data_IF_950108426355
#
_entry.id   IF_950108426355
#
_cell.length_a   1.000
_cell.length_b   1.000
_cell.length_c   1.000
_cell.angle_alpha   90.00
_cell.angle_beta   90.00
_cell.angle_gamma   90.00
#
_symmetry.space_group_name_H-M   'P 1'
#
loop_
_entity.id
_entity.type
_entity.pdbx_description
1 polymer ?
#
# COMPACT_ATOMS: atom_id res chain seq x y z
N UNK A 1 12.42 -12.71 25.96
CA UNK A 1 12.44 -13.91 25.00
C UNK A 1 12.29 -12.52 23.66
N UNK A 2 13.37 -12.50 23.11
CA UNK A 2 13.55 -11.42 21.57
C UNK A 2 12.93 -11.75 20.24
N UNK A 3 12.06 -11.58 20.14
CA UNK A 3 11.02 -11.67 18.73
C UNK A 3 12.39 -11.67 17.99
N UNK A 4 12.31 -12.57 17.11
CA UNK A 4 13.28 -12.37 16.07
C UNK A 4 12.44 -11.77 15.08
N UNK A 5 12.64 -10.43 14.36
CA UNK A 5 11.89 -9.46 13.43
C UNK A 5 12.51 -10.23 12.44
N UNK A 6 11.64 -11.24 11.98
CA UNK A 6 11.36 -12.22 10.74
C UNK A 6 11.24 -11.13 9.30
N UNK A 7 12.52 -11.17 8.24
CA UNK A 7 12.78 -10.50 7.68
C UNK A 7 10.99 -10.36 6.75
N UNK A 8 10.04 -9.60 6.51
CA UNK A 8 8.44 -9.83 5.92
C UNK A 8 9.06 -9.73 4.60
N UNK A 9 9.74 -9.13 3.86
CA UNK A 9 9.65 -8.88 2.51
C UNK A 9 9.82 -10.41 1.35
N UNK A 10 10.53 -11.31 2.03
CA UNK A 10 9.93 -12.47 1.34
C UNK A 10 9.40 -14.01 1.35
N UNK A 11 8.17 -13.27 2.01
CA UNK A 11 7.30 -14.26 1.44
C UNK A 11 6.07 -13.75 0.62
N UNK A 12 5.87 -15.52 0.13
CA UNK A 12 4.83 -15.58 -1.34
C UNK A 12 3.73 -15.37 -1.08
N UNK A 13 3.28 -14.46 0.04
CA UNK A 13 2.00 -14.01 0.30
C UNK A 13 2.12 -12.55 0.67
N UNK A 14 2.94 -11.51 0.59
CA UNK A 14 2.99 -10.14 0.40
C UNK A 14 3.68 -9.36 -1.24
N UNK A 15 2.23 -8.67 -1.01
CA UNK A 15 3.16 -8.15 -2.63
C UNK A 15 3.66 -7.22 -2.08
N UNK A 16 4.45 -6.39 -3.50
CA UNK A 16 4.73 -5.49 -3.65
C UNK A 16 3.97 -3.69 -2.98
N UNK A 17 4.79 -3.52 -2.27
CA UNK A 17 3.77 -2.04 -1.83
C UNK A 17 4.91 -0.73 -2.33
N UNK A 18 4.43 0.20 -3.07
CA UNK A 18 4.75 1.23 -3.65
C UNK A 18 4.67 2.39 -3.05
N UNK A 19 4.84 3.68 -2.36
CA UNK A 19 4.59 4.95 -2.09
C UNK A 19 4.53 5.59 -3.45
N UNK A 20 3.17 6.28 -3.53
CA UNK A 20 3.28 6.86 -4.21
C UNK A 20 3.42 8.80 -4.22
N UNK A 21 4.28 9.04 -5.24
CA UNK A 21 4.86 10.94 -4.90
C UNK A 21 2.72 11.48 -5.35
N UNK A 22 3.07 12.71 -4.78
CA UNK A 22 1.80 13.47 -5.00
C UNK A 22 1.32 13.90 -6.48
N UNK A 23 2.25 13.66 -7.01
CA UNK A 23 1.95 13.94 -8.85
C UNK A 23 0.77 12.59 -9.10
N UNK A 24 1.71 11.19 -8.69
CA UNK A 24 0.84 10.38 -9.09
C UNK A 24 -0.48 9.82 -8.18
N UNK A 25 -0.49 10.63 -6.67
CA UNK A 25 -1.51 10.73 -6.15
C UNK A 25 -3.10 11.35 -6.92
N UNK A 26 -2.07 12.67 -7.83
CA UNK A 26 -3.65 13.36 -7.82
C UNK A 26 -4.43 12.39 -9.08
N UNK A 27 -3.41 12.21 -10.01
CA UNK A 27 -3.36 11.23 -11.43
C UNK A 27 -4.46 10.20 -10.97
N UNK A 28 -3.87 9.38 -9.89
CA UNK A 28 -5.30 8.19 -9.46
C UNK A 28 -6.50 8.64 -8.88
N UNK A 29 -6.21 9.69 -7.92
CA UNK A 29 -7.34 9.87 -7.75
C UNK A 29 -8.72 10.65 -8.61
N UNK A 30 -8.04 11.58 -9.64
CA UNK A 30 -8.42 12.16 -10.80
C UNK A 30 -9.01 11.07 -11.90
N UNK A 31 -8.33 10.13 -12.22
CA UNK A 31 -8.81 8.71 -12.79
C UNK A 31 -9.57 7.89 -12.55
N UNK A 32 -9.78 7.84 -11.45
CA UNK A 32 -10.99 7.32 -10.70
C UNK A 32 -12.19 7.90 -10.19
N UNK A 33 -12.26 9.55 -10.10
CA UNK A 33 -12.75 10.58 -9.81
C UNK A 33 -13.50 10.17 -8.35
N UNK A 34 -12.38 9.71 -7.42
CA UNK A 34 -12.41 9.63 -6.23
C UNK A 34 -11.92 10.68 -5.34
N UNK A 35 -12.40 10.36 -3.95
CA UNK A 35 -11.82 11.53 -3.22
C UNK A 35 -10.80 10.05 -1.85
N UNK A 36 -9.68 10.28 -1.76
CA UNK A 36 -8.77 9.73 -0.47
C UNK A 36 -9.80 9.11 0.60
N UNK A 37 -10.85 9.47 1.12
CA UNK A 37 -10.78 9.09 2.28
C UNK A 37 -12.22 7.68 1.51
N UNK A 38 -12.04 7.57 0.42
CA UNK A 38 -13.04 6.50 -0.50
C UNK A 38 -12.32 5.35 -0.72
N UNK A 39 -10.88 5.44 -0.95
CA UNK A 39 -9.87 4.19 -0.77
C UNK A 39 -9.91 3.63 0.29
N UNK A 40 -9.95 2.47 -0.04
CA UNK A 40 -9.54 1.38 1.36
C UNK A 40 -8.38 1.54 2.11
N UNK A 41 -8.67 1.54 3.42
CA UNK A 41 -7.31 1.95 4.49
C UNK A 41 -6.33 1.41 4.79
N UNK A 42 -5.32 1.69 5.00
CA UNK A 42 -4.35 0.94 6.12
C UNK A 42 -3.58 1.84 6.51
N UNK A 43 -3.42 1.06 8.14
CA UNK A 43 -2.76 1.62 8.99
C UNK A 43 -1.05 1.56 9.37
N UNK A 44 -0.83 2.68 9.34
CA UNK A 44 0.67 2.92 9.49
C UNK A 44 1.37 2.15 10.30
N UNK A 45 0.85 1.40 10.81
CA UNK A 45 1.16 0.30 11.76
C UNK A 45 1.53 -0.97 11.18
N UNK A 46 0.95 -0.76 10.15
CA UNK A 46 1.03 -2.33 9.17
C UNK A 46 2.80 -2.83 8.93
N UNK A 47 2.94 -3.64 9.35
CA UNK A 47 4.47 -4.39 8.95
C UNK A 47 4.70 -4.34 7.24
N UNK A 48 3.71 -4.42 6.99
CA UNK A 48 3.65 -4.54 5.32
C UNK A 48 4.55 -3.00 5.05
N UNK A 49 4.31 -2.27 5.41
CA UNK A 49 4.57 -0.52 5.28
C UNK A 49 5.68 0.10 6.04
N UNK A 50 6.09 -0.62 7.36
CA UNK A 50 6.52 0.05 7.97
C UNK A 50 8.21 -0.26 7.71
N UNK A 51 8.62 -0.35 6.48
CA UNK A 51 9.87 0.46 5.81
C UNK A 51 9.51 1.17 4.21
N UNK A 52 8.37 1.46 3.79
CA UNK A 52 8.32 2.67 2.94
C UNK A 52 8.16 4.04 3.86
N UNK A 53 7.87 4.04 5.64
CA UNK A 53 8.04 5.60 6.05
C UNK A 53 6.56 5.89 5.62
N UNK A 54 5.62 5.67 5.55
CA UNK A 54 4.17 6.08 5.37
C UNK A 54 3.69 6.95 5.83
N UNK A 55 3.18 8.27 5.74
CA UNK A 55 2.95 9.25 6.20
C UNK A 55 1.08 8.99 6.39
N UNK A 56 0.26 9.48 7.28
CA UNK A 56 -1.37 9.85 6.92
C UNK A 56 -1.74 10.75 6.11
N UNK A 57 -2.66 10.13 4.92
CA UNK A 57 -2.72 10.64 4.36
C UNK A 57 -1.79 10.25 3.09
N UNK A 58 -0.90 9.55 2.51
CA UNK A 58 -0.27 9.00 1.59
C UNK A 58 -1.00 7.46 0.78
N UNK A 59 -1.12 7.28 -0.21
CA UNK A 59 -1.79 6.41 -1.13
C UNK A 59 -0.78 5.56 -1.76
N UNK A 60 -0.74 4.29 -1.06
CA UNK A 60 0.28 2.85 -1.72
C UNK A 60 -0.36 2.20 -2.34
N UNK A 61 0.69 2.18 -3.90
CA UNK A 61 0.02 0.94 -5.11
C UNK A 61 0.32 0.03 -4.29
N UNK A 62 -0.28 -1.16 -4.63
CA UNK A 62 -0.13 -2.43 -4.22
C UNK A 62 -0.26 -3.21 -5.86
N UNK A 63 1.03 -3.96 -5.86
CA UNK A 63 1.09 -4.96 -7.02
C UNK A 63 1.18 -6.05 -6.63
N UNK A 64 0.20 -7.00 -7.14
CA UNK A 64 0.17 -8.54 -6.87
C UNK A 64 -0.04 -9.41 -7.88
N UNK A 65 0.42 -10.54 -8.04
CA UNK A 65 0.20 -11.68 -9.09
C UNK A 65 -0.93 -12.06 -8.90
N UNK A 66 -1.83 -12.15 -9.81
CA UNK A 66 -3.48 -12.72 -9.55
C UNK A 66 -3.42 -13.97 -10.75
N UNK A 67 -3.98 -15.11 -10.19
CA UNK A 67 -3.39 -16.44 -11.10
C UNK A 67 -4.48 -16.13 -12.08
N UNK A 68 -5.54 -15.35 -12.27
CA UNK A 68 -6.53 -14.93 -13.04
C UNK A 68 -6.80 -14.09 -14.18
N UNK A 69 -5.79 -13.22 -13.74
CA UNK A 69 -5.02 -11.72 -13.93
C UNK A 69 -4.22 -11.30 -14.17
N UNK A 70 -3.14 -12.16 -14.17
CA UNK A 70 -1.27 -11.70 -14.05
C UNK A 70 -0.95 -11.20 -13.15
N UNK A 71 -1.08 -9.53 -13.32
CA UNK A 71 -0.86 -8.52 -12.40
C UNK A 71 -1.81 -7.62 -12.12
N UNK A 72 -2.33 -7.59 -10.79
CA UNK A 72 -3.28 -6.80 -10.88
C UNK A 72 -2.68 -5.46 -9.72
N UNK A 73 -3.76 -4.28 -9.95
CA UNK A 73 -3.03 -3.14 -9.25
C UNK A 73 -4.03 -2.63 -8.25
N UNK A 74 -3.58 -2.32 -6.66
CA UNK A 74 -4.48 -2.06 -5.68
C UNK A 74 -3.74 -0.46 -5.23
N UNK A 75 -4.73 0.01 -5.28
CA UNK A 75 -4.54 1.52 -4.24
C UNK A 75 -5.31 1.60 -3.05
N UNK A 76 -4.32 1.90 -2.07
CA UNK A 76 -4.71 1.94 -0.36
C UNK A 76 -4.53 3.21 0.22
N UNK A 77 -5.09 4.05 1.08
CA UNK A 77 -4.97 5.17 1.94
C UNK A 77 -4.26 4.99 3.43
N UNK A 78 -3.07 5.67 3.58
CA UNK A 78 -2.71 5.54 4.88
C UNK A 78 -3.14 6.10 5.95
N UNK A 79 -3.76 5.29 6.99
CA UNK A 79 -4.69 5.79 8.38
C UNK A 79 -3.74 6.07 9.79
N UNK A 80 -3.70 6.76 10.27
CA UNK A 80 -2.85 6.70 11.59
C UNK A 80 -4.26 6.31 13.08
N UNK A 81 -5.52 6.43 12.57
CA UNK A 81 -6.88 5.98 13.12
C UNK A 81 -7.25 4.41 13.79
#
# INVERSE_FOLDING_TARGET
MAKQKSVIKEHILLPEHVKLTDKEKEAVLKHYGIAQRQLPKIFKNDAAIAELDAKPGDIIKIIRNSPTAGQTIFYRGVTDV
#
